data_IF_104261383814
#
_entry.id   IF_104261383814
#
_cell.length_a   1.000
_cell.length_b   1.000
_cell.length_c   1.000
_cell.angle_alpha   90.00
_cell.angle_beta   90.00
_cell.angle_gamma   90.00
#
_symmetry.space_group_name_H-M   'P 1'
#
loop_
_entity.id
_entity.type
_entity.pdbx_description
1 polymer ?
#
# COMPACT_ATOMS: atom_id res chain seq x y z
N UNK A 1 -10.88 -12.23 -3.29
CA UNK A 1 -10.86 -11.23 -1.51
C UNK A 1 -10.71 -12.53 -0.50
N UNK A 2 -10.34 -11.86 0.49
CA UNK A 2 -9.95 -13.23 1.62
C UNK A 2 -10.18 -11.79 2.76
N UNK A 3 -9.82 -10.70 2.66
CA UNK A 3 -10.18 -9.34 3.93
C UNK A 3 -11.09 -9.78 4.90
N UNK A 4 -10.53 -9.96 6.01
CA UNK A 4 -11.52 -10.00 7.81
C UNK A 4 -11.28 -8.65 8.51
N UNK A 5 -10.18 -8.36 8.31
CA UNK A 5 -10.20 -6.86 9.06
C UNK A 5 -10.64 -5.73 8.84
N UNK A 6 -11.59 -5.09 9.89
CA UNK A 6 -12.16 -4.37 9.42
C UNK A 6 -11.77 -3.07 9.82
N UNK A 7 -12.07 -1.37 9.64
CA UNK A 7 -11.65 -0.15 10.28
C UNK A 7 -11.97 -0.59 11.91
N UNK A 8 -12.96 -0.97 12.60
CA UNK A 8 -12.80 -1.37 13.99
C UNK A 8 -11.41 -2.00 14.74
N UNK A 9 -11.46 -2.89 14.06
CA UNK A 9 -10.43 -3.90 14.45
C UNK A 9 -8.82 -2.96 14.13
N UNK A 10 -8.53 -2.53 13.10
CA UNK A 10 -7.32 -1.60 13.14
C UNK A 10 -7.40 -0.92 13.78
N UNK A 11 -8.34 -0.01 14.09
CA UNK A 11 -8.46 1.18 14.86
C UNK A 11 -7.88 0.54 16.43
N UNK A 12 -8.42 -0.77 17.02
CA UNK A 12 -8.69 -0.82 18.56
C UNK A 12 -7.24 -1.88 18.73
N UNK A 13 -6.05 -1.87 17.79
CA UNK A 13 -4.85 -2.88 18.14
C UNK A 13 -4.08 -1.82 18.91
N UNK A 14 -2.91 -2.51 19.29
CA UNK A 14 -1.93 -1.77 19.95
C UNK A 14 -0.44 -1.46 19.49
N UNK A 15 -0.09 -1.77 18.44
CA UNK A 15 1.04 -2.09 17.84
C UNK A 15 0.82 -1.00 16.38
N UNK A 16 1.73 -1.22 15.60
CA UNK A 16 1.83 -0.36 14.65
C UNK A 16 1.38 -1.08 12.82
N UNK A 17 0.81 -0.20 12.22
CA UNK A 17 0.68 -0.26 10.51
C UNK A 17 1.95 -0.15 9.46
N UNK A 18 1.95 -0.66 8.92
CA UNK A 18 3.63 -0.90 8.56
C UNK A 18 2.63 -0.84 7.03
N UNK A 19 3.16 0.13 6.06
CA UNK A 19 2.28 -0.16 4.33
C UNK A 19 3.83 0.04 3.45
N UNK A 20 3.95 -0.57 3.08
CA UNK A 20 4.65 -0.91 1.73
C UNK A 20 4.47 -1.33 0.32
N UNK A 21 5.63 -1.26 -0.62
CA UNK A 21 4.95 -1.47 -1.97
C UNK A 21 6.51 -2.23 -2.69
N UNK A 22 6.74 -2.19 -3.64
CA UNK A 22 8.06 -2.72 -4.78
C UNK A 22 9.00 -1.73 -4.98
N UNK A 23 10.52 -2.59 -4.71
CA UNK A 23 11.68 -1.21 -4.95
C UNK A 23 11.84 -0.66 -6.35
N UNK A 24 11.92 0.35 -6.01
CA UNK A 24 12.06 1.46 -7.37
C UNK A 24 10.28 1.94 -7.83
N UNK A 25 9.65 2.17 -5.85
CA UNK A 25 8.30 2.21 -6.05
C UNK A 25 8.06 3.65 -7.54
N UNK A 26 7.32 3.03 -8.77
CA UNK A 26 6.32 4.17 -9.22
C UNK A 26 5.65 5.11 -9.10
N UNK A 27 4.92 5.43 -9.80
CA UNK A 27 3.36 6.15 -9.17
C UNK A 27 2.04 5.64 -8.81
N UNK A 28 1.91 4.17 -9.40
CA UNK A 28 0.79 3.54 -8.81
C UNK A 28 1.47 2.72 -7.56
N UNK A 29 2.61 2.08 -6.77
CA UNK A 29 3.64 2.17 -5.56
C UNK A 29 3.47 2.98 -4.72
N UNK A 30 3.50 4.45 -5.15
CA UNK A 30 3.93 5.58 -3.83
C UNK A 30 2.46 6.46 -4.36
N UNK A 31 1.19 6.03 -4.75
CA UNK A 31 -0.12 6.22 -4.73
C UNK A 31 -0.66 5.65 -4.17
N UNK A 32 -0.68 3.98 -3.95
CA UNK A 32 -1.41 2.91 -3.28
C UNK A 32 -0.68 3.34 -1.95
N UNK A 33 0.22 3.38 -1.29
CA UNK A 33 1.13 3.65 -0.31
C UNK A 33 0.30 4.92 0.43
N UNK A 34 0.72 5.92 -0.24
CA UNK A 34 0.34 7.13 0.50
C UNK A 34 -1.21 7.63 0.51
N UNK A 35 -1.77 7.22 -0.25
CA UNK A 35 -3.11 7.13 -0.41
C UNK A 35 -3.82 6.50 0.84
N UNK A 36 -3.69 5.01 0.87
CA UNK A 36 -3.99 4.43 2.40
C UNK A 36 -3.39 5.27 3.56
N UNK A 37 -1.82 5.57 3.83
CA UNK A 37 -1.12 6.34 4.58
C UNK A 37 -2.21 7.33 5.10
N UNK A 38 -2.46 7.84 3.87
CA UNK A 38 -3.42 9.56 4.41
C UNK A 38 -4.83 9.27 4.96
N UNK A 39 -5.78 7.76 4.30
CA UNK A 39 -6.63 7.23 4.73
C UNK A 39 -6.94 7.14 6.20
N UNK A 40 -5.69 6.08 6.74
CA UNK A 40 -5.50 5.83 8.04
C UNK A 40 -5.32 7.14 9.09
N UNK A 41 -4.51 8.03 8.66
CA UNK A 41 -3.67 9.25 9.52
C UNK A 41 -5.58 9.93 9.83
N UNK A 42 -6.37 10.02 8.48
CA UNK A 42 -7.41 10.82 8.81
C UNK A 42 -8.51 10.14 9.42
N UNK A 43 -8.32 8.80 9.89
CA UNK A 43 -9.13 7.81 10.21
C UNK A 43 -8.40 7.78 11.92
N UNK A 44 -7.34 8.51 12.38
CA UNK A 44 -6.61 8.32 13.91
C UNK A 44 -5.91 6.84 13.75
N UNK A 45 -5.78 6.36 12.78
CA UNK A 45 -5.16 5.04 12.95
C UNK A 45 -3.44 5.23 12.93
N UNK A 46 -2.47 4.86 13.40
CA UNK A 46 -0.94 4.46 13.56
C UNK A 46 -0.42 3.95 12.58
N UNK A 47 0.34 4.80 11.63
CA UNK A 47 0.78 3.93 10.87
C UNK A 47 1.93 4.38 9.80
N UNK A 48 3.03 3.65 9.56
CA UNK A 48 4.51 4.12 8.51
C UNK A 48 4.35 3.56 7.32
N UNK A 49 5.12 4.45 6.63
CA UNK A 49 5.37 4.24 4.95
C UNK A 49 7.02 3.32 4.97
N UNK A 50 7.20 2.59 4.95
CA UNK A 50 8.60 1.84 4.89
C UNK A 50 8.34 1.33 3.45
N UNK A 51 9.46 1.98 2.47
CA UNK A 51 9.93 1.61 0.86
C UNK A 51 10.94 1.22 0.73
N UNK A 52 11.56 -0.01 0.16
CA UNK A 52 12.80 -0.74 0.11
C UNK A 52 13.83 0.35 -0.86
N UNK A 53 13.28 0.92 -1.79
CA UNK A 53 14.44 1.68 -1.55
C UNK A 53 14.18 3.24 -2.36
N UNK A 54 14.93 4.14 -2.75
CA UNK A 54 14.33 5.54 -3.14
C UNK A 54 13.48 5.34 -4.53
N UNK A 55 13.11 6.87 -4.89
CA UNK A 55 11.69 6.60 -6.08
C UNK A 55 11.72 7.73 -6.48
N UNK A 56 10.73 8.45 -7.79
CA UNK A 56 11.47 9.53 -9.12
C UNK A 56 11.20 10.53 -8.03
N UNK A 57 11.72 11.79 -8.16
CA UNK A 57 11.59 12.80 -6.95
C UNK A 57 10.15 13.42 -7.50
N UNK A 58 10.15 13.21 -8.83
CA UNK A 58 8.42 14.03 -9.39
C UNK A 58 7.68 13.59 -8.82
N UNK A 59 7.70 12.41 -7.66
CA UNK A 59 6.98 12.01 -6.73
C UNK A 59 6.45 12.84 -5.25
N UNK A 60 7.37 13.72 -5.19
CA UNK A 60 7.71 14.16 -3.89
C UNK A 60 6.99 14.98 -3.86
N UNK A 61 5.79 15.57 -4.41
CA UNK A 61 4.45 16.00 -4.02
C UNK A 61 3.22 15.91 -3.92
N UNK A 62 3.46 14.31 -3.98
CA UNK A 62 2.00 13.56 -3.09
C UNK A 62 2.51 13.68 -1.48
N UNK A 63 1.30 14.27 -0.67
CA UNK A 63 0.92 14.38 0.13
C UNK A 63 1.47 12.95 0.91
N UNK A 64 1.95 13.55 2.30
CA UNK A 64 2.81 12.25 2.97
C UNK A 64 3.90 12.02 2.77
N UNK A 65 4.51 12.35 1.78
CA UNK A 65 5.63 12.21 1.09
C UNK A 65 6.92 12.38 2.25
N UNK A 66 7.18 13.54 2.98
CA UNK A 66 8.20 14.28 4.19
C UNK A 66 8.49 13.02 5.08
N UNK A 67 6.98 11.44 5.36
CA UNK A 67 6.95 10.80 6.39
C UNK A 67 7.48 9.80 5.59
N UNK A 68 7.73 9.33 4.27
CA UNK A 68 7.85 8.01 3.78
C UNK A 68 9.39 7.39 4.02
N UNK A 69 9.83 6.59 5.04
CA UNK A 69 11.57 5.62 4.96
C UNK A 69 11.73 4.99 4.16
N UNK A 70 13.04 5.29 3.33
CA UNK A 70 13.49 4.43 2.69
C UNK A 70 14.16 3.27 3.53
N UNK A 71 13.88 2.11 3.45
CA UNK A 71 14.63 0.89 4.27
C UNK A 71 16.00 0.73 3.82
N UNK A 72 16.62 1.16 2.69
CA UNK A 72 17.67 1.08 2.44
C UNK A 72 18.62 2.15 2.86
N UNK A 73 18.11 3.06 3.88
CA UNK A 73 19.05 4.28 4.48
C UNK A 73 19.18 4.00 5.77
N UNK A 74 17.96 3.27 6.61
CA UNK A 74 17.55 2.44 7.73
C UNK A 74 17.41 1.62 8.04
N UNK A 75 18.10 0.15 7.48
CA UNK A 75 17.56 -0.46 7.95
C UNK A 75 17.20 -1.37 9.01
N UNK A 76 18.59 -1.26 10.04
CA UNK A 76 18.24 -1.88 11.51
C UNK A 76 17.22 -0.64 12.22
N UNK A 77 16.36 -0.12 11.74
CA UNK A 77 15.28 1.05 12.31
C UNK A 77 14.20 -0.02 11.86
N UNK A 78 14.04 0.17 10.51
CA UNK A 78 13.00 0.03 9.57
C UNK A 78 12.57 -1.67 10.71
N UNK A 79 13.93 -2.82 10.41
CA UNK A 79 13.75 -3.98 10.93
C UNK A 79 13.06 -4.24 11.94
N UNK A 80 13.55 -2.95 13.59
CA UNK A 80 12.37 -3.24 14.48
C UNK A 80 11.03 -2.55 13.95
N UNK A 81 11.02 -1.88 13.24
CA UNK A 81 9.48 -1.59 13.07
C UNK A 81 8.88 -2.85 12.59
N UNK A 82 9.30 -3.39 11.64
CA UNK A 82 8.80 -4.01 10.86
C UNK A 82 8.12 -5.93 11.64
N UNK A 83 9.58 -5.72 12.79
CA UNK A 83 9.18 -6.82 13.97
C UNK A 83 8.05 -6.87 15.03
N UNK A 84 8.10 -5.16 15.06
CA UNK A 84 7.17 -5.05 16.54
C UNK A 84 5.33 -4.51 15.82
N UNK A 85 5.51 -4.74 14.49
CA UNK A 85 4.04 -4.11 13.64
C UNK A 85 2.77 -5.46 13.89
N UNK A 86 1.96 -5.04 14.15
CA UNK A 86 0.71 -5.95 14.01
C UNK A 86 0.06 -6.00 12.63
N UNK A 87 0.46 -5.03 11.48
CA UNK A 87 0.07 -5.18 10.60
C UNK A 87 0.84 -4.75 9.78
N UNK A 88 0.87 -5.79 8.26
CA UNK A 88 1.86 -4.99 7.10
C UNK A 88 0.88 -4.92 5.83
N UNK A 89 0.84 -4.35 5.58
CA UNK A 89 -0.10 -3.64 3.81
C UNK A 89 0.86 -3.74 2.79
N UNK A 90 1.06 -4.88 2.28
CA UNK A 90 1.91 -5.45 0.83
C UNK A 90 1.10 -4.78 -0.25
N UNK A 91 1.42 -3.67 -0.70
CA UNK A 91 0.95 -2.98 -2.04
C UNK A 91 1.60 -2.96 -3.10
N UNK A 92 0.46 -3.58 -4.07
CA UNK A 92 1.49 -2.96 -5.62
C UNK A 92 2.51 -4.31 -5.78
N UNK A 93 2.69 -5.64 -5.41
CA UNK A 93 3.26 -6.43 -5.78
C UNK A 93 2.95 -7.98 -5.53
N UNK A 94 3.57 -8.61 -6.01
CA UNK A 94 2.82 -10.57 -6.47
C UNK A 94 4.10 -11.12 -5.63
N UNK A 95 5.23 -11.09 -5.18
CA UNK A 95 5.89 -11.66 -4.77
C UNK A 95 6.92 -11.44 -3.73
N UNK A 96 7.63 -11.43 -2.35
CA UNK A 96 8.24 -10.75 -1.27
C UNK A 96 9.54 -10.25 -2.05
N UNK A 97 10.31 -11.39 -3.12
CA UNK A 97 11.61 -10.57 -3.89
C UNK A 97 11.48 -9.67 -4.86
N UNK A 98 10.08 -8.80 -4.23
CA UNK A 98 9.76 -7.32 -5.19
C UNK A 98 10.32 -5.93 -4.33
N UNK A 99 10.37 -7.10 -3.15
CA UNK A 99 11.14 -5.79 -1.72
C UNK A 99 12.15 -6.33 -1.29
N UNK A 100 13.30 -6.94 -1.94
CA UNK A 100 14.36 -6.92 -1.52
C UNK A 100 14.85 -7.67 -0.47
N UNK A 101 15.66 -7.39 0.45
CA UNK A 101 16.01 -8.05 1.93
C UNK A 101 15.01 -7.66 2.68
N UNK A 102 14.05 -6.28 2.72
CA UNK A 102 12.99 -6.10 3.58
C UNK A 102 12.02 -7.27 3.48
N UNK A 103 12.04 -8.39 1.98
CA UNK A 103 11.14 -9.50 2.57
C UNK A 103 11.39 -10.78 3.45
N UNK A 104 12.41 -10.57 3.71
CA UNK A 104 12.60 -11.53 4.66
C UNK A 104 12.21 -10.94 6.01
N UNK A 105 12.30 -9.75 5.98
CA UNK A 105 11.75 -9.50 7.52
C UNK A 105 10.43 -9.75 7.73
N UNK A 106 9.99 -9.13 6.66
CA UNK A 106 8.46 -9.12 6.48
C UNK A 106 8.20 -10.87 6.69
N UNK A 107 8.49 -11.84 6.18
CA UNK A 107 7.96 -12.91 6.26
C UNK A 107 8.46 -13.44 7.42
N UNK A 108 9.55 -13.08 8.12
CA UNK A 108 9.62 -13.68 9.65
C UNK A 108 8.46 -13.22 10.87
N UNK A 109 7.99 -11.92 10.36
CA UNK A 109 7.09 -10.79 11.26
C UNK A 109 6.41 -11.88 11.48
N UNK A 110 5.90 -11.37 12.95
CA UNK A 110 4.33 -12.03 13.34
C UNK A 110 3.26 -11.48 12.76
N UNK A 111 3.01 -9.99 12.26
CA UNK A 111 2.17 -9.77 11.57
C UNK A 111 1.23 -9.75 10.81
N UNK A 112 0.14 -9.35 10.89
CA UNK A 112 -1.02 -10.19 9.83
C UNK A 112 -0.57 -8.79 8.57
N UNK A 113 -0.06 -9.84 7.70
CA UNK A 113 0.13 -9.34 5.91
C UNK A 113 -1.11 -9.50 5.01
N UNK A 114 -1.39 -8.38 4.88
CA UNK A 114 -2.48 -7.77 4.09
C UNK A 114 -2.06 -7.39 2.51
N UNK A 115 -2.47 -8.15 1.41
CA UNK A 115 -1.85 -7.61 0.39
C UNK A 115 -2.85 -7.34 -0.73
N UNK A 116 -2.54 -5.83 -1.09
CA UNK A 116 -3.13 -5.50 -2.37
C UNK A 116 -2.80 -5.14 -3.64
N UNK A 117 -3.38 -6.17 -4.54
CA UNK A 117 -2.18 -6.10 -5.53
C UNK A 117 -3.09 -6.53 -7.27
N UNK A 118 -2.93 -6.01 -7.99
CA UNK A 118 -3.55 -6.26 -9.10
C UNK A 118 -2.80 -7.15 -10.49
N UNK A 119 -1.51 -7.50 -9.95
CA UNK A 119 -0.59 -8.25 -10.68
C UNK A 119 -0.82 -9.39 -10.75
N UNK A 120 -0.41 -10.42 -12.06
CA UNK A 120 -0.42 -12.09 -11.96
C UNK A 120 0.28 -12.68 -11.24
N UNK A 121 -0.36 -13.97 -11.07
CA UNK A 121 0.88 -15.25 -10.33
C UNK A 121 1.22 -14.42 -8.61
N UNK A 122 -0.14 -13.77 -8.27
CA UNK A 122 0.74 -13.61 -6.38
C UNK A 122 0.99 -14.73 -5.92
N UNK A 123 2.25 -14.44 -5.08
CA UNK A 123 3.22 -15.80 -4.18
C UNK A 123 2.06 -16.19 -3.10
N UNK A 124 2.35 -17.28 -2.29
CA UNK A 124 1.39 -16.90 -0.73
C UNK A 124 2.39 -17.19 0.13
N UNK A 125 2.08 -15.76 0.68
CA UNK A 125 3.08 -15.08 1.28
C UNK A 125 2.40 -13.97 2.53
N UNK A 126 1.32 -14.02 2.19
CA UNK A 126 -0.51 -13.08 2.96
C UNK A 126 -1.27 -13.73 3.60
N UNK A 127 -1.89 -13.50 4.82
CA UNK A 127 -2.79 -13.97 5.85
C UNK A 127 -4.33 -13.37 4.89
N UNK A 128 -4.20 -12.39 4.22
CA UNK A 128 -5.55 -11.66 3.41
C UNK A 128 -4.77 -10.88 2.49
N UNK A 129 -6.29 -11.69 1.17
CA UNK A 129 -5.73 -10.44 0.10
C UNK A 129 -7.23 -9.92 -0.59
N UNK A 130 -6.65 -8.72 -0.94
CA UNK A 130 -7.44 -8.45 -2.10
C UNK A 130 -7.12 -8.32 -3.29
N UNK A 131 -7.00 -9.04 -4.07
CA UNK A 131 -6.34 -9.38 -5.86
C UNK A 131 -7.33 -9.39 -6.72
N UNK A 132 -6.88 -8.01 -7.61
CA UNK A 132 -7.89 -8.55 -8.84
C UNK A 132 -6.88 -8.02 -10.28
N UNK A 133 -6.72 -9.28 -11.15
CA UNK A 133 -5.55 -8.78 -12.25
C UNK A 133 -6.58 -8.03 -12.81
N UNK A 134 -7.93 -7.97 -12.86
CA UNK A 134 -8.51 -6.84 -13.90
C UNK A 134 -8.63 -5.34 -13.95
N UNK A 135 -7.87 -5.52 -12.51
CA UNK A 135 -8.13 -3.57 -12.37
C UNK A 135 -7.37 -3.11 -12.80
N UNK A 136 -7.26 -1.74 -12.88
CA UNK A 136 -6.22 -1.21 -13.51
C UNK A 136 -5.00 -0.81 -13.08
N UNK A 137 -5.14 -0.58 -11.82
CA UNK A 137 -3.91 -0.04 -10.91
C UNK A 137 -3.93 -0.88 -9.62
N UNK A 138 -3.53 -0.70 -8.31
CA UNK A 138 -3.13 -1.08 -7.21
C UNK A 138 -4.16 0.11 -6.57
N UNK A 139 -3.69 1.31 -6.79
CA UNK A 139 -4.99 2.65 -6.80
C UNK A 139 -5.96 2.33 -6.72
N UNK A 140 -6.54 1.63 -7.80
CA UNK A 140 -7.62 1.23 -7.90
C UNK A 140 -8.39 0.57 -6.73
N UNK A 141 -7.61 -0.53 -6.36
CA UNK A 141 -7.98 -1.47 -5.63
C UNK A 141 -8.26 -0.99 -3.81
N UNK A 142 -7.24 -0.26 -3.58
CA UNK A 142 -7.04 0.95 -2.85
C UNK A 142 -8.14 1.32 -2.73
N UNK A 143 -8.74 2.21 -3.72
CA UNK A 143 -9.84 3.38 -3.03
C UNK A 143 -11.13 1.95 -3.31
N UNK A 144 -11.13 0.68 -3.89
CA UNK A 144 -12.62 -0.26 -3.77
C UNK A 144 -12.44 -1.09 -2.21
N UNK A 145 -11.11 -1.02 -1.89
CA UNK A 145 -11.07 -1.70 -0.22
C UNK A 145 -11.49 -0.10 0.93
N UNK A 146 -10.88 0.76 0.48
CA UNK A 146 -11.82 2.03 1.45
C UNK A 146 -13.28 1.79 1.28
N UNK A 147 -13.62 1.37 0.39
CA UNK A 147 -15.63 1.69 0.35
C UNK A 147 -15.50 0.11 0.65
N UNK A 148 -15.31 -1.04 0.51
CA UNK A 148 -15.92 -2.21 0.91
C UNK A 148 -15.52 -2.65 2.30
N UNK A 149 -14.23 -2.34 2.83
CA UNK A 149 -14.35 -2.90 3.99
C UNK A 149 -13.63 -1.84 5.25
N UNK A 150 -13.89 -0.50 4.51
CA UNK A 150 -13.34 0.53 5.61
C UNK A 150 -14.50 1.50 5.59
N UNK A 151 -14.24 2.75 5.90
CA UNK A 151 -15.10 3.68 6.08
C UNK A 151 -15.07 4.87 4.66
N UNK A 152 -15.98 5.02 3.40
CA UNK A 152 -15.54 6.08 2.66
C UNK A 152 -15.43 7.28 3.02
N UNK A 153 -16.45 7.36 4.00
CA UNK A 153 -16.59 9.19 4.77
C UNK A 153 -15.05 9.75 5.15
N UNK A 154 -14.30 9.12 4.89
CA UNK A 154 -12.80 9.00 5.75
C UNK A 154 -12.22 9.53 4.74
N UNK A 155 -12.43 9.26 3.23
CA UNK A 155 -11.82 10.48 1.94
C UNK A 155 -11.78 11.56 2.17
N UNK A 156 -10.22 12.32 1.95
CA UNK A 156 -10.08 13.56 1.87
C UNK A 156 -9.06 13.83 0.43
N UNK A 157 -9.42 14.75 0.13
CA UNK A 157 -8.60 15.17 -0.94
C UNK A 157 -6.77 14.66 -1.00
N UNK A 158 -6.41 14.42 0.21
CA UNK A 158 -4.85 14.08 0.09
C UNK A 158 -5.36 12.42 -0.15
N UNK A 159 -5.68 11.75 0.32
CA UNK A 159 -6.42 10.70 -0.09
C UNK A 159 -6.42 10.43 -1.82
N UNK A 160 -7.65 11.19 -2.34
CA UNK A 160 -7.64 11.45 -3.50
C UNK A 160 -6.53 11.66 -4.39
N UNK A 161 -5.87 12.66 -4.16
CA UNK A 161 -4.65 13.32 -4.51
C UNK A 161 -3.73 11.65 -5.48
N UNK A 162 -3.48 11.06 -4.25
CA UNK A 162 -2.79 9.85 -4.12
C UNK A 162 -3.28 8.59 -5.28
N UNK A 163 -4.17 8.43 -5.26
CA UNK A 163 -4.94 7.44 -5.61
C UNK A 163 -5.25 7.97 -7.29
N UNK A 164 -5.38 9.31 -7.23
CA UNK A 164 -5.44 9.49 -9.00
C UNK A 164 -3.92 9.87 -9.54
N UNK A 165 -2.97 9.73 -8.83
CA UNK A 165 -1.75 9.31 -8.95
C UNK A 165 -1.56 8.16 -10.02
N UNK A 166 -1.60 7.12 -9.01
CA UNK A 166 -1.79 5.96 -9.66
C UNK A 166 -2.07 5.32 -10.37
N UNK A 167 -4.09 5.73 -10.50
CA UNK A 167 -4.59 5.77 -11.77
C UNK A 167 -4.09 6.08 -13.09
N UNK A 168 -3.41 7.79 -12.99
CA UNK A 168 -3.00 8.05 -14.07
C UNK A 168 -1.87 7.74 -14.84
N UNK A 169 -0.59 7.40 -14.10
CA UNK A 169 0.92 6.26 -14.15
C UNK A 169 0.33 5.11 -15.02
N UNK A 170 -0.32 4.52 -14.40
CA UNK A 170 -0.49 3.00 -14.90
C UNK A 170 -1.19 2.51 -15.77
N UNK A 171 -2.49 3.50 -16.27
CA UNK A 171 -3.77 3.30 -17.29
C UNK A 171 -2.94 4.34 -18.80
N UNK A 172 -1.56 4.42 -18.27
CA UNK A 172 -0.94 5.88 -19.15
C UNK A 172 -2.26 7.21 -19.94
N UNK A 173 -2.24 7.82 -18.38
CA UNK A 173 -3.58 8.79 -18.71
C UNK A 173 -5.00 8.54 -19.60
N UNK A 174 -5.85 7.18 -18.66
CA UNK A 174 -6.11 6.34 -19.00
C UNK A 174 -6.45 5.88 -20.76
N UNK A 175 -5.22 5.82 -21.44
CA UNK A 175 -5.53 5.53 -22.87
C UNK A 175 -4.88 4.11 -22.98
N UNK A 176 -4.91 3.05 -21.80
CA UNK A 176 -4.41 1.54 -21.45
C UNK A 176 -5.27 1.40 -21.86
N UNK A 177 -5.28 -0.39 -22.35
CA UNK A 177 -6.52 -1.40 -22.24
C UNK A 177 -7.13 -1.66 -20.85
N UNK A 178 -6.00 -1.58 -20.30
CA UNK A 178 -6.58 -1.63 -18.80
C UNK A 178 -7.48 -0.96 -18.08
N UNK A 179 -7.65 0.81 -18.60
CA UNK A 179 -8.64 1.27 -18.29
C UNK A 179 -10.30 0.80 -18.98
N UNK A 180 -10.89 0.41 -17.69
CA UNK A 180 -12.50 0.08 -17.41
C UNK A 180 -13.41 1.04 -16.92
N UNK A 181 -14.79 0.82 -17.04
CA UNK A 181 -15.78 2.05 -16.63
C UNK A 181 -15.40 1.91 -14.98
N UNK A 182 -15.12 0.89 -14.28
CA UNK A 182 -14.86 1.02 -12.93
C UNK A 182 -13.63 1.82 -12.89
N UNK A 183 -12.52 1.76 -13.51
CA UNK A 183 -10.89 3.17 -13.62
C UNK A 183 -11.94 4.63 -13.26
N UNK A 184 -13.25 4.67 -14.26
CA UNK A 184 -13.21 5.83 -14.52
C UNK A 184 -14.81 6.42 -13.74
#
# INVERSE_FOLDING_TARGET
>A
DTIRHNLNQLRNHSGKIIITAHHKPDGDAMGSTLGLYNYFKNAGIDSSVIVPTDYASNLNWLPGNDDVRIYADDMQACDNEIKNADYIFCLDFNALSRINQMGEMVSESNAVIILIDHHQSPEDFDNERFVEIGASSTCELIYRYIKTHLDSTLMNEKVGRCIYTGLITDTGSFRFQSTTSTTI
#
